data_IF_936635239845
#
_entry.id   IF_936635239845
#
_cell.length_a   1.000
_cell.length_b   1.000
_cell.length_c   1.000
_cell.angle_alpha   90.00
_cell.angle_beta   90.00
_cell.angle_gamma   90.00
#
_symmetry.space_group_name_H-M   'P 1'
#
loop_
_entity.id
_entity.type
_entity.pdbx_description
1 polymer ?
#
# COMPACT_ATOMS: atom_id res chain seq x y z
N UNK A 1 7.83 -28.39 -1.46
CA UNK A 1 7.18 -28.39 -2.68
C UNK A 1 8.05 -28.34 -3.61
N UNK A 2 9.15 -27.60 -3.66
CA UNK A 2 10.52 -27.11 -4.89
C UNK A 2 10.82 -28.61 -5.01
N UNK A 3 11.28 -29.42 -4.44
CA UNK A 3 12.55 -30.41 -4.07
C UNK A 3 12.07 -31.72 -4.87
N UNK A 4 11.03 -31.57 -4.69
CA UNK A 4 10.05 -32.92 -5.15
C UNK A 4 9.53 -32.49 -6.80
N UNK A 5 9.10 -31.36 -6.84
CA UNK A 5 8.20 -31.13 -8.12
C UNK A 5 8.71 -30.15 -9.17
N UNK A 6 10.18 -29.91 -9.30
CA UNK A 6 11.04 -28.47 -9.54
C UNK A 6 10.95 -27.37 -9.38
N UNK A 7 11.37 -26.18 -10.03
CA UNK A 7 10.69 -24.54 -9.94
C UNK A 7 9.63 -24.72 -10.44
N UNK A 8 9.04 -24.94 -11.34
CA UNK A 8 7.67 -24.36 -11.36
C UNK A 8 6.69 -25.60 -11.40
N UNK A 9 5.67 -25.49 -10.72
CA UNK A 9 4.65 -26.29 -10.14
C UNK A 9 3.53 -26.04 -9.58
N UNK A 10 2.15 -26.78 -10.28
CA UNK A 10 0.84 -26.35 -9.45
C UNK A 10 0.80 -26.90 -7.98
N UNK A 11 -0.19 -25.92 -7.20
CA UNK A 11 -0.91 -26.29 -6.59
C UNK A 11 -2.28 -25.76 -6.41
N UNK A 12 -2.77 -26.47 -5.07
CA UNK A 12 -4.40 -26.17 -5.03
C UNK A 12 -4.76 -25.84 -3.77
N UNK A 13 -4.93 -24.40 -3.65
CA UNK A 13 -5.50 -24.02 -2.98
C UNK A 13 -7.44 -23.92 -2.26
N UNK A 14 -7.79 -24.75 -1.82
CA UNK A 14 -9.09 -25.26 -1.94
C UNK A 14 -9.42 -24.96 -3.05
N UNK A 15 -10.32 -24.62 -3.93
CA UNK A 15 -10.88 -24.78 -5.14
C UNK A 15 -10.00 -24.15 -6.47
N UNK A 16 -9.30 -23.59 -5.51
CA UNK A 16 -8.39 -22.40 -6.62
C UNK A 16 -7.02 -23.33 -7.38
N UNK A 17 -6.93 -23.30 -8.75
CA UNK A 17 -5.67 -23.64 -9.18
C UNK A 17 -4.61 -22.38 -9.08
N UNK A 18 -3.65 -22.55 -8.68
CA UNK A 18 -2.10 -21.81 -8.60
C UNK A 18 -1.12 -22.45 -8.96
N UNK A 19 -0.44 -21.79 -10.01
CA UNK A 19 0.95 -21.99 -10.42
C UNK A 19 2.07 -21.14 -9.58
N UNK A 20 2.86 -22.27 -8.86
CA UNK A 20 3.73 -21.56 -7.94
C UNK A 20 5.34 -21.51 -9.32
N UNK A 21 5.53 -20.35 -9.30
CA UNK A 21 6.93 -20.07 -9.68
C UNK A 21 8.12 -19.87 -8.57
N UNK A 22 9.50 -20.45 -8.82
CA UNK A 22 10.44 -20.71 -7.88
C UNK A 22 11.51 -20.48 -8.49
N UNK A 23 12.53 -19.51 -8.02
CA UNK A 23 13.78 -19.23 -8.67
C UNK A 23 13.34 -18.33 -9.45
N UNK A 24 15.44 -17.84 -9.80
CA UNK A 24 15.22 -16.25 -10.70
C UNK A 24 14.52 -16.92 -11.68
N UNK A 25 15.49 -17.83 -12.46
CA UNK A 25 15.16 -18.07 -14.18
C UNK A 25 13.67 -18.20 -14.25
N UNK A 26 12.96 -19.18 -13.54
CA UNK A 26 11.42 -19.18 -13.87
C UNK A 26 10.70 -18.02 -13.56
N UNK A 27 11.01 -17.37 -12.79
CA UNK A 27 10.04 -15.83 -12.71
C UNK A 27 10.58 -14.61 -13.83
N UNK A 28 11.54 -14.83 -13.86
CA UNK A 28 11.85 -13.81 -15.07
C UNK A 28 11.45 -13.98 -16.59
N UNK A 29 11.61 -15.89 -16.88
CA UNK A 29 10.88 -15.84 -18.17
C UNK A 29 9.04 -15.57 -17.69
N UNK A 30 8.78 -15.75 -16.83
CA UNK A 30 7.21 -15.45 -16.85
C UNK A 30 6.84 -14.46 -16.94
N UNK A 31 7.39 -13.38 -15.36
CA UNK A 31 7.16 -12.11 -15.73
C UNK A 31 7.83 -11.31 -16.26
N UNK A 32 8.82 -11.39 -17.37
CA UNK A 32 9.81 -10.42 -17.86
C UNK A 32 9.37 -10.54 -19.25
N UNK A 33 9.81 -12.10 -19.73
CA UNK A 33 10.24 -12.89 -20.73
C UNK A 33 8.96 -12.79 -21.58
N UNK A 34 7.83 -13.58 -21.03
CA UNK A 34 6.34 -13.26 -21.48
C UNK A 34 5.54 -12.54 -20.20
N UNK A 35 6.25 -10.68 -20.94
CA UNK A 35 5.34 -10.16 -19.59
C UNK A 35 3.72 -10.20 -19.98
N UNK A 36 3.52 -9.86 -21.03
CA UNK A 36 1.99 -9.65 -21.71
C UNK A 36 0.73 -10.55 -20.77
N UNK A 37 1.72 -12.28 -21.19
CA UNK A 37 0.60 -13.37 -21.04
C UNK A 37 0.39 -13.29 -19.34
N UNK A 38 1.40 -13.21 -18.74
CA UNK A 38 1.37 -13.09 -17.31
C UNK A 38 1.32 -11.79 -16.86
N UNK A 39 0.69 -11.09 -17.53
CA UNK A 39 0.37 -9.27 -16.77
C UNK A 39 -1.01 -8.97 -16.26
N UNK A 40 -1.56 -10.35 -15.88
CA UNK A 40 -2.91 -10.36 -15.17
C UNK A 40 -2.53 -10.38 -13.69
N UNK A 41 -3.83 -9.78 -13.14
CA UNK A 41 -4.11 -9.60 -11.81
C UNK A 41 -4.27 -10.63 -11.23
N UNK A 42 -4.00 -11.79 -10.25
CA UNK A 42 -4.24 -12.46 -9.31
C UNK A 42 -5.46 -11.79 -8.03
N UNK A 43 -5.92 -12.95 -8.11
CA UNK A 43 -6.94 -12.79 -6.83
C UNK A 43 -6.53 -13.23 -5.46
N UNK A 44 -6.92 -11.74 -4.76
CA UNK A 44 -6.28 -11.83 -3.26
C UNK A 44 -7.85 -11.53 -2.29
N UNK A 45 -8.24 -12.94 -1.84
CA UNK A 45 -9.82 -13.04 -1.29
C UNK A 45 -10.16 -11.92 -0.12
N UNK A 46 -9.30 -11.81 0.57
CA UNK A 46 -9.32 -11.13 1.94
C UNK A 46 -9.12 -9.58 1.38
N UNK A 47 -8.43 -8.66 0.55
CA UNK A 47 -8.74 -7.45 -0.26
C UNK A 47 -9.68 -7.63 -0.94
N UNK A 48 -10.27 -8.53 -2.14
CA UNK A 48 -10.93 -8.54 -3.26
C UNK A 48 -12.45 -7.95 -2.50
N UNK A 49 -12.71 -8.70 -1.16
CA UNK A 49 -13.57 -7.79 -0.34
C UNK A 49 -13.96 -6.37 -0.02
N UNK A 50 -13.27 -5.77 -0.07
CA UNK A 50 -13.24 -4.21 -0.11
C UNK A 50 -13.21 -3.21 -1.47
N UNK A 51 -11.93 -4.12 -2.35
CA UNK A 51 -11.39 -3.36 -3.46
C UNK A 51 -12.85 -3.94 -4.88
N UNK A 52 -13.32 -5.35 -4.58
CA UNK A 52 -13.77 -5.85 -5.88
C UNK A 52 -13.40 -5.55 -7.39
N UNK A 53 -12.68 -5.45 -7.46
CA UNK A 53 -11.39 -5.11 -8.73
C UNK A 53 -11.76 -3.55 -9.44
N UNK A 54 -11.68 -2.94 -8.20
CA UNK A 54 -11.41 -1.65 -8.74
C UNK A 54 -10.31 -1.18 -7.53
N UNK A 55 -9.48 0.33 -8.14
CA UNK A 55 -8.63 0.66 -7.73
C UNK A 55 -7.09 -0.02 -8.88
N UNK A 56 -6.43 0.91 -8.64
CA UNK A 56 -4.96 0.44 -9.01
C UNK A 56 -4.15 -0.86 -8.84
N UNK A 57 -4.33 -1.53 -7.75
CA UNK A 57 -3.78 -2.74 -7.40
C UNK A 57 -4.36 -3.78 -7.62
N UNK A 58 -6.00 -4.16 -7.80
CA UNK A 58 -6.43 -5.39 -7.84
C UNK A 58 -7.42 -5.23 -8.96
N UNK A 59 -7.32 -4.24 -10.02
CA UNK A 59 -8.14 -4.06 -10.95
C UNK A 59 -7.37 -5.02 -12.46
N UNK A 60 -7.87 -5.25 -13.27
CA UNK A 60 -7.52 -5.90 -14.42
C UNK A 60 -8.05 -4.90 -16.42
N UNK A 61 -7.27 -5.19 -17.34
CA UNK A 61 -7.41 -4.53 -18.69
C UNK A 61 -7.37 -3.27 -18.57
N UNK A 62 -8.41 -2.54 -19.35
CA UNK A 62 -8.21 -0.85 -19.21
C UNK A 62 -8.38 -0.06 -18.26
N UNK A 63 -9.30 -0.41 -16.98
CA UNK A 63 -9.37 -0.06 -15.82
C UNK A 63 -7.77 -0.33 -15.23
N UNK A 64 -7.01 -0.85 -15.35
CA UNK A 64 -5.67 -1.35 -14.75
C UNK A 64 -4.78 -0.76 -15.40
N UNK A 65 -4.87 -0.20 -17.00
CA UNK A 65 -4.15 0.71 -17.44
C UNK A 65 -4.26 1.82 -17.35
N UNK A 66 -5.51 2.08 -17.31
CA UNK A 66 -5.82 3.92 -17.15
C UNK A 66 -5.15 4.56 -15.28
N UNK A 67 -5.36 3.51 -14.63
CA UNK A 67 -5.26 3.67 -13.48
C UNK A 67 -4.08 4.01 -13.38
N UNK A 68 -3.13 2.98 -13.53
CA UNK A 68 -1.60 2.84 -13.57
C UNK A 68 -0.74 3.74 -13.46
N UNK A 69 -1.31 4.31 -15.38
CA UNK A 69 -0.91 5.43 -16.25
C UNK A 69 -1.39 6.63 -15.37
N UNK A 70 -2.23 6.98 -14.71
CA UNK A 70 -2.41 8.13 -14.15
C UNK A 70 -1.75 8.23 -13.03
N UNK A 71 -1.75 7.12 -11.85
CA UNK A 71 -0.71 7.03 -10.79
C UNK A 71 0.11 7.53 -10.66
N UNK A 72 1.14 6.36 -11.80
CA UNK A 72 2.52 6.72 -11.81
C UNK A 72 2.68 8.12 -12.50
N UNK A 73 2.32 8.61 -13.34
CA UNK A 73 2.07 10.37 -13.58
C UNK A 73 2.19 11.40 -12.46
N UNK A 74 1.38 10.97 -11.86
CA UNK A 74 0.55 12.05 -10.49
C UNK A 74 2.09 12.01 -9.52
N UNK A 75 2.12 10.43 -8.91
CA UNK A 75 3.10 10.54 -8.52
C UNK A 75 4.73 10.99 -8.73
N UNK A 76 5.10 11.00 -10.03
CA UNK A 76 6.43 11.82 -10.44
C UNK A 76 6.09 13.28 -10.34
N UNK A 77 4.77 13.82 -10.44
CA UNK A 77 4.65 15.23 -10.63
C UNK A 77 4.55 15.47 -9.03
N UNK A 78 4.28 14.83 -7.92
CA UNK A 78 4.34 14.79 -6.62
C UNK A 78 5.67 14.82 -5.94
N UNK A 79 6.63 14.64 -7.00
CA UNK A 79 8.82 14.31 -6.87
C UNK A 79 9.19 13.14 -5.91
N UNK A 80 7.94 12.33 -6.71
CA UNK A 80 8.41 10.47 -6.84
C UNK A 80 9.66 10.78 -7.64
N UNK A 81 10.99 10.14 -7.28
CA UNK A 81 11.93 10.34 -7.61
C UNK A 81 12.83 11.59 -8.13
N UNK A 82 12.49 12.93 -7.60
CA UNK A 82 12.91 13.92 -7.41
C UNK A 82 13.20 14.80 -6.07
N UNK A 83 13.76 15.73 -6.32
CA UNK A 83 14.47 15.97 -4.99
C UNK A 83 13.22 16.44 -4.18
N UNK A 84 11.85 16.72 -4.62
CA UNK A 84 11.08 17.39 -4.11
C UNK A 84 10.01 16.50 -2.86
N UNK A 85 10.45 14.99 -3.03
CA UNK A 85 9.91 14.14 -2.21
C UNK A 85 11.09 13.51 -1.10
N UNK A 86 12.35 13.81 -1.47
CA UNK A 86 13.37 13.79 -0.60
C UNK A 86 13.47 14.93 0.28
N UNK A 87 12.67 16.09 0.26
CA UNK A 87 12.50 17.09 1.22
C UNK A 87 11.83 16.68 2.53
N UNK A 88 10.74 16.37 1.71
CA UNK A 88 9.62 15.49 2.53
C UNK A 88 9.75 14.30 3.10
N UNK A 89 10.85 13.26 2.57
CA UNK A 89 11.24 12.33 3.81
C UNK A 89 12.41 12.57 4.78
N UNK A 90 13.21 13.54 3.99
CA UNK A 90 14.03 14.42 5.37
C UNK A 90 13.45 15.01 6.53
N UNK A 91 12.17 15.86 5.90
CA UNK A 91 11.66 15.98 7.37
C UNK A 91 10.89 15.19 7.79
N UNK A 92 10.33 13.97 7.56
CA UNK A 92 9.60 13.06 8.16
C UNK A 92 10.63 11.98 9.00
N UNK A 93 11.95 12.38 8.13
CA UNK A 93 12.91 11.32 9.21
C UNK A 93 13.52 12.72 10.46
N UNK A 94 12.93 13.97 10.34
CA UNK A 94 13.64 14.21 11.56
C UNK A 94 12.38 14.17 12.35
N UNK A 95 11.31 14.25 12.17
CA UNK A 95 10.46 14.07 13.06
C UNK A 95 10.39 12.36 13.89
N UNK A 96 10.44 11.84 12.91
CA UNK A 96 11.25 10.34 13.62
C UNK A 96 12.39 10.10 14.26
N UNK A 97 13.51 10.95 14.71
CA UNK A 97 15.05 11.12 15.47
C UNK A 97 14.00 11.91 16.53
N UNK A 98 13.60 13.10 16.59
CA UNK A 98 13.09 13.69 17.88
C UNK A 98 12.49 13.04 18.17
N UNK A 99 11.39 11.82 17.80
CA UNK A 99 10.42 11.04 18.36
C UNK A 99 10.97 9.76 19.33
N UNK A 100 12.41 9.08 18.71
CA UNK A 100 12.84 8.47 19.54
C UNK A 100 13.50 9.07 19.85
N UNK A 101 14.55 10.64 20.22
CA UNK A 101 15.22 10.74 21.69
C UNK A 101 14.21 11.13 22.94
N UNK A 102 13.34 11.56 22.33
CA UNK A 102 12.11 11.56 23.35
C UNK A 102 11.94 10.66 24.50
N UNK A 103 12.68 9.32 24.21
CA UNK A 103 11.83 8.06 24.54
C UNK A 103 13.63 7.77 25.73
N UNK A 104 14.44 9.00 25.53
CA UNK A 104 15.52 8.85 26.50
C UNK A 104 16.36 7.59 26.66
N UNK A 105 16.80 6.30 25.41
CA UNK A 105 17.04 5.56 25.21
C UNK A 105 16.27 4.41 25.92
N UNK A 106 15.19 5.07 26.59
CA UNK A 106 14.10 3.71 27.05
C UNK A 106 14.18 2.63 25.56
N UNK A 107 13.77 1.50 26.37
CA UNK A 107 13.15 0.48 25.13
C UNK A 107 11.92 0.71 24.61
N UNK A 108 12.00 0.53 23.42
CA UNK A 108 10.34 0.69 23.05
C UNK A 108 10.20 -0.50 21.99
N UNK A 109 8.74 -0.66 21.57
CA UNK A 109 8.40 -1.12 20.37
C UNK A 109 8.71 -0.07 18.82
N UNK A 110 9.30 -0.13 18.32
CA UNK A 110 9.65 0.50 16.97
C UNK A 110 8.38 0.25 15.79
N UNK A 111 7.35 -0.49 16.09
CA UNK A 111 6.33 -0.82 15.06
C UNK A 111 5.90 0.32 15.00
N UNK A 112 4.73 1.45 15.95
CA UNK A 112 4.06 2.48 15.51
C UNK A 112 4.48 3.25 14.82
N UNK A 113 5.92 3.56 15.76
CA UNK A 113 6.44 4.88 14.98
C UNK A 113 7.22 5.11 14.25
N UNK A 114 7.95 3.75 13.68
CA UNK A 114 8.21 3.75 11.90
C UNK A 114 7.02 3.70 10.95
N UNK A 115 5.74 3.14 11.68
CA UNK A 115 4.49 3.28 10.63
C UNK A 115 4.65 4.77 10.52
N UNK A 116 4.02 5.07 11.50
CA UNK A 116 3.69 6.81 11.65
C UNK A 116 4.55 7.64 10.69
N UNK A 117 5.72 7.39 10.83
CA UNK A 117 6.96 8.06 9.50
C UNK A 117 6.54 7.95 8.14
N UNK A 118 6.82 6.28 8.22
CA UNK A 118 6.61 5.78 6.67
C UNK A 118 5.25 6.65 6.02
N UNK A 119 4.15 6.45 7.04
CA UNK A 119 2.82 6.48 6.41
C UNK A 119 2.61 8.30 6.04
N UNK A 120 3.15 8.84 6.85
CA UNK A 120 3.13 10.59 6.55
C UNK A 120 4.09 10.73 5.49
N UNK A 121 5.17 10.69 4.42
CA UNK A 121 5.31 10.38 3.65
C UNK A 121 4.01 10.29 2.57
N UNK A 122 4.21 9.52 2.29
CA UNK A 122 3.24 9.04 1.43
C UNK A 122 1.74 9.39 1.76
N UNK A 123 0.99 9.97 3.20
CA UNK A 123 -0.13 11.04 3.30
C UNK A 123 0.45 12.09 2.86
N UNK A 124 1.30 12.87 3.05
CA UNK A 124 1.90 13.98 2.19
C UNK A 124 1.64 14.36 0.57
N UNK A 125 1.10 12.89 -0.31
CA UNK A 125 1.78 12.75 -1.30
C UNK A 125 0.17 12.76 -1.90
N UNK A 126 -1.27 11.87 -0.80
CA UNK A 126 -2.28 11.75 -0.92
C UNK A 126 -3.65 12.27 -0.48
N UNK A 127 -2.87 13.24 0.49
CA UNK A 127 -3.80 13.90 1.40
C UNK A 127 -3.09 15.44 0.97
N UNK A 128 -1.99 16.16 0.67
CA UNK A 128 -1.17 17.02 0.64
C UNK A 128 -0.92 17.38 2.13
N UNK A 129 -1.02 16.73 3.00
CA UNK A 129 -0.30 16.78 4.08
C UNK A 129 0.22 15.20 5.20
N UNK A 130 0.80 15.58 5.72
CA UNK A 130 1.59 15.02 7.34
C UNK A 130 0.36 14.78 7.95
N UNK A 131 0.12 13.89 8.71
CA UNK A 131 -1.06 13.46 9.98
C UNK A 131 0.44 14.44 11.47
N UNK A 132 -1.09 14.52 12.49
CA UNK A 132 0.23 14.42 13.59
C UNK A 132 0.36 12.92 13.75
N UNK A 133 1.27 12.83 15.19
CA UNK A 133 1.60 11.50 15.51
C UNK A 133 0.62 10.97 16.46
N UNK A 134 0.32 11.91 17.41
CA UNK A 134 -1.01 11.55 18.10
C UNK A 134 -2.11 11.71 17.63
N UNK A 135 -2.51 12.00 16.41
CA UNK A 135 -3.58 12.13 15.52
C UNK A 135 -4.61 10.58 15.66
N UNK A 136 -5.63 10.36 16.76
CA UNK A 136 -6.19 8.99 16.61
C UNK A 136 -7.01 8.46 16.10
N UNK A 137 -7.60 9.14 14.94
CA UNK A 137 -8.20 8.75 13.29
C UNK A 137 -6.73 7.93 12.66
N UNK A 138 -5.34 8.76 13.07
CA UNK A 138 -5.01 8.34 12.04
C UNK A 138 -3.92 6.83 12.62
N UNK A 139 -3.56 7.24 14.25
CA UNK A 139 -3.28 6.10 14.92
C UNK A 139 -4.07 4.43 14.31
N UNK A 140 -5.80 4.71 14.13
CA UNK A 140 -6.46 3.82 14.27
C UNK A 140 -6.26 2.96 13.18
N UNK A 141 -6.30 4.13 12.04
CA UNK A 141 -6.27 3.78 10.29
C UNK A 141 -4.90 2.88 10.22
N UNK A 142 -3.54 3.37 11.21
CA UNK A 142 -1.99 2.36 10.95
C UNK A 142 -2.51 1.12 11.68
N UNK A 143 -3.27 0.89 13.08
CA UNK A 143 -3.38 -0.64 13.09
C UNK A 143 -4.36 -1.60 12.65
N UNK A 144 -5.41 -0.42 12.02
CA UNK A 144 -6.28 -1.22 10.89
C UNK A 144 -5.17 -2.16 10.03
N UNK A 145 -4.54 -1.29 9.01
CA UNK A 145 -3.78 -1.80 8.55
C UNK A 145 -2.47 -3.03 8.58
N UNK A 146 -2.31 -2.44 9.98
CA UNK A 146 -1.29 -3.65 11.03
C UNK A 146 -1.98 -5.03 10.69
N UNK A 147 -3.08 -5.11 11.01
CA UNK A 147 -4.00 -6.01 11.44
C UNK A 147 -4.17 -6.83 10.66
N UNK A 148 -4.89 -5.97 9.06
CA UNK A 148 -5.32 -6.98 8.20
C UNK A 148 -4.10 -7.22 7.27
N UNK A 149 -2.61 -6.91 7.36
CA UNK A 149 -2.02 -7.63 6.89
C UNK A 149 -0.72 -8.63 7.52
N UNK A 150 -1.41 -8.84 8.95
CA UNK A 150 -1.06 -9.93 9.37
C UNK A 150 -2.07 -11.16 9.52
N UNK A 151 -3.58 -11.18 8.73
CA UNK A 151 -3.79 -11.80 8.09
C UNK A 151 -4.28 -12.68 7.24
N UNK A 152 -3.19 -14.02 7.17
CA UNK A 152 -2.74 -14.62 5.68
C UNK A 152 -4.29 -15.65 5.34
N UNK A 153 -4.83 -16.37 6.55
CA UNK A 153 -5.48 -17.93 6.51
C UNK A 153 -6.82 -17.36 5.65
N UNK A 154 -7.43 -16.57 5.33
CA UNK A 154 -8.66 -16.64 4.87
C UNK A 154 -8.34 -16.60 3.14
N UNK A 155 -7.37 -16.44 2.59
CA UNK A 155 -7.40 -16.73 0.78
C UNK A 155 -7.40 -17.92 0.61
N UNK A 156 -7.06 -19.20 1.36
CA UNK A 156 -7.33 -20.66 0.91
C UNK A 156 -8.62 -21.64 0.74
N UNK A 157 -9.77 -20.80 1.99
CA UNK A 157 -11.10 -20.62 1.94
C UNK A 157 -12.32 -19.82 2.40
N UNK A 158 -11.77 -18.81 1.36
CA UNK A 158 -12.73 -17.17 1.32
C UNK A 158 -14.30 -17.95 1.67
N UNK A 159 -14.98 -19.09 0.63
CA UNK A 159 -16.18 -19.24 0.26
C UNK A 159 -16.86 -19.78 1.22
N UNK A 160 -16.23 -20.48 2.29
CA UNK A 160 -16.86 -21.27 3.60
C UNK A 160 -16.70 -20.53 4.35
N UNK A 161 -15.59 -19.88 4.76
CA UNK A 161 -15.07 -18.82 6.25
C UNK A 161 -16.34 -17.37 5.96
N UNK A 162 -16.63 -17.14 4.62
CA UNK A 162 -17.77 -16.25 4.59
C UNK A 162 -18.98 -16.47 5.62
N UNK A 163 -18.95 -17.47 5.21
CA UNK A 163 -21.01 -17.80 6.36
C UNK A 163 -19.97 -18.22 8.09
N UNK A 164 -18.91 -18.41 8.27
CA UNK A 164 -18.36 -18.68 9.69
C UNK A 164 -18.17 -16.93 10.69
N UNK A 165 -18.37 -17.46 12.19
CA UNK A 165 -17.91 -16.05 12.85
C UNK A 165 -16.50 -17.09 12.68
N UNK A 166 -15.58 -15.85 13.09
CA UNK A 166 -14.28 -15.61 13.25
C UNK A 166 -13.70 -14.46 13.24
N UNK A 167 -11.90 -14.62 12.95
CA UNK A 167 -11.17 -13.04 12.75
C UNK A 167 -11.24 -12.49 11.40
N UNK A 168 -12.13 -12.88 10.34
CA UNK A 168 -11.96 -12.04 9.40
C UNK A 168 -13.54 -11.37 9.73
N UNK A 169 -14.19 -11.27 10.07
CA UNK A 169 -15.14 -10.60 10.63
C UNK A 169 -14.67 -9.11 11.11
N UNK A 170 -13.50 -9.13 11.70
CA UNK A 170 -12.80 -8.46 12.79
C UNK A 170 -11.80 -7.53 11.28
N UNK A 171 -11.27 -8.03 10.06
CA UNK A 171 -10.63 -7.80 9.41
C UNK A 171 -11.42 -7.21 8.29
N UNK A 172 -12.38 -7.81 8.47
CA UNK A 172 -13.87 -6.74 7.09
C UNK A 172 -14.12 -5.36 7.82
N UNK A 173 -14.38 -5.55 9.33
CA UNK A 173 -14.71 -4.19 9.94
C UNK A 173 -13.36 -3.21 9.70
N UNK A 174 -12.29 -3.46 9.66
CA UNK A 174 -11.07 -3.05 9.87
C UNK A 174 -10.95 -2.36 7.99
N UNK A 175 -11.07 -3.40 7.37
CA UNK A 175 -11.00 -2.84 5.90
C UNK A 175 -12.63 -2.07 5.42
N UNK A 176 -13.60 -2.21 6.48
CA UNK A 176 -14.84 -0.95 6.02
C UNK A 176 -14.40 0.44 6.86
N UNK A 177 -13.33 0.77 7.43
CA UNK A 177 -13.01 1.67 8.41
C UNK A 177 -11.82 2.11 7.50
N UNK A 178 -10.96 1.77 6.74
CA UNK A 178 -10.10 2.09 5.82
C UNK A 178 -10.65 2.54 4.50
N UNK A 179 -12.25 1.65 3.98
CA UNK A 179 -12.44 2.44 2.74
C UNK A 179 -13.35 4.19 3.23
N UNK A 180 -13.92 3.88 4.62
CA UNK A 180 -14.60 4.78 4.69
C UNK A 180 -13.93 6.03 5.29
N UNK A 181 -13.07 6.19 5.72
CA UNK A 181 -12.21 7.28 5.69
C UNK A 181 -11.62 7.66 4.78
N UNK A 182 -11.31 7.17 3.53
CA UNK A 182 -10.10 7.39 1.89
C UNK A 182 -11.88 8.22 1.68
N UNK A 183 -12.85 7.60 1.72
CA UNK A 183 -14.48 8.17 1.25
C UNK A 183 -14.64 9.69 1.50
N UNK A 184 -14.25 9.87 3.04
CA UNK A 184 -14.28 11.11 4.00
C UNK A 184 -13.25 12.21 3.24
N UNK A 185 -12.34 11.17 3.32
CA UNK A 185 -10.96 12.41 2.70
C UNK A 185 -10.92 13.27 1.36
N UNK A 186 -11.84 11.84 0.21
CA UNK A 186 -12.38 12.27 -1.10
C UNK A 186 -13.07 13.59 -1.14
N UNK A 187 -14.43 12.99 -0.37
CA UNK A 187 -15.71 14.16 -0.35
C UNK A 187 -14.82 15.03 0.60
N UNK A 188 -14.14 15.96 1.69
CA UNK A 188 -13.38 16.87 1.63
C UNK A 188 -12.41 17.81 1.03
N UNK A 189 -11.69 16.69 -0.11
CA UNK A 189 -10.97 17.48 -1.11
C UNK A 189 -12.01 18.02 -2.37
N UNK A 190 -13.17 17.31 -2.28
CA UNK A 190 -13.95 17.65 -3.52
C UNK A 190 -14.58 18.66 -3.02
N UNK A 191 -14.90 19.03 -1.58
CA UNK A 191 -15.77 20.57 -1.02
C UNK A 191 -14.98 21.59 -1.10
N UNK A 192 -13.38 21.38 -1.00
CA UNK A 192 -12.13 22.45 -1.39
C UNK A 192 -11.59 22.42 -2.56
N UNK A 193 -11.88 21.65 -3.61
CA UNK A 193 -11.26 21.84 -4.72
C UNK A 193 -10.90 22.98 -4.97
N UNK A 194 -10.02 23.38 -5.59
CA UNK A 194 -9.96 24.17 -7.01
C UNK A 194 -8.93 23.73 -8.31
N UNK A 195 -10.10 23.56 -8.75
CA UNK A 195 -9.39 22.48 -10.69
C UNK A 195 -8.40 23.39 -11.18
N UNK A 196 -7.70 24.88 -11.14
CA UNK A 196 -7.08 25.01 -11.62
C UNK A 196 -5.31 24.61 -10.85
N UNK A 197 -5.56 24.05 -9.44
CA UNK A 197 -4.55 23.87 -8.65
C UNK A 197 -4.35 23.27 -7.80
N UNK A 198 -4.35 21.70 -8.14
CA UNK A 198 -4.48 20.50 -7.16
C UNK A 198 -3.37 20.27 -6.65
N UNK A 199 -3.47 20.14 -5.58
CA UNK A 199 -2.47 19.94 -4.23
C UNK A 199 -1.92 18.72 -3.86
N UNK A 200 -2.74 17.45 -4.22
CA UNK A 200 -2.20 16.16 -4.02
C UNK A 200 -3.11 15.48 -4.93
N UNK A 201 -2.85 14.49 -4.58
CA UNK A 201 -3.06 12.71 -5.65
C UNK A 201 -4.46 12.83 -5.99
N UNK A 202 -5.36 13.05 -4.65
CA UNK A 202 -7.13 12.95 -4.69
C UNK A 202 -7.46 14.15 -5.28
N UNK A 203 -6.79 15.65 -5.39
CA UNK A 203 -7.48 16.26 -6.33
C UNK A 203 -7.26 16.61 -7.66
N UNK A 204 -5.86 16.07 -7.78
CA UNK A 204 -5.37 15.51 -9.38
C UNK A 204 -6.28 14.53 -9.94
N UNK A 205 -7.06 13.93 -9.15
CA UNK A 205 -7.93 12.29 -9.62
C UNK A 205 -9.28 13.08 -9.60
N UNK A 206 -9.92 14.11 -8.64
CA UNK A 206 -11.11 14.75 -8.92
C UNK A 206 -11.17 15.66 -10.15
N UNK A 207 -10.15 16.04 -10.11
CA UNK A 207 -10.07 17.20 -11.48
C UNK A 207 -10.06 15.96 -12.75
N UNK A 208 -9.42 14.94 -12.96
CA UNK A 208 -9.47 13.96 -14.08
C UNK A 208 -11.08 13.51 -14.14
N UNK A 209 -11.40 13.52 -13.27
CA UNK A 209 -13.11 13.20 -13.36
C UNK A 209 -13.94 13.93 -13.93
N UNK A 210 -13.50 15.25 -13.59
CA UNK A 210 -14.54 16.19 -13.91
C UNK A 210 -13.93 16.62 -15.53
N UNK A 211 -12.57 16.44 -15.99
CA UNK A 211 -12.47 16.39 -17.41
C UNK A 211 -13.29 15.11 -18.37
N UNK A 212 -13.13 14.00 -17.64
CA UNK A 212 -13.83 12.74 -18.17
C UNK A 212 -15.45 12.56 -18.26
N UNK A 213 -15.96 13.27 -17.43
CA UNK A 213 -17.29 13.89 -17.28
C UNK A 213 -17.78 13.04 -18.58
N UNK A 214 -19.02 12.48 -18.90
CA UNK A 214 -19.62 12.29 -19.70
C UNK A 214 -19.01 10.79 -21.03
N UNK A 215 -17.48 10.86 -20.46
CA UNK A 215 -17.09 9.81 -21.27
C UNK A 215 -17.35 8.29 -21.20
N UNK A 216 -17.88 7.67 -22.50
CA UNK A 216 -18.41 6.52 -22.33
C UNK A 216 -17.01 5.49 -22.51
N UNK A 217 -16.73 4.79 -20.95
CA UNK A 217 -15.35 3.71 -21.00
C UNK A 217 -13.95 4.91 -20.02
N UNK A 218 -14.78 5.67 -19.36
CA UNK A 218 -13.71 6.57 -18.46
C UNK A 218 -13.80 5.59 -17.06
N UNK A 219 -12.75 5.28 -16.42
CA UNK A 219 -11.90 4.48 -15.27
C UNK A 219 -11.98 5.58 -14.30
N UNK A 220 -12.67 6.90 -14.20
CA UNK A 220 -12.00 7.96 -13.21
C UNK A 220 -13.64 8.15 -12.79
N UNK A 221 -14.45 7.84 -11.26
CA UNK A 221 -15.45 8.10 -10.80
C UNK A 221 -14.73 7.78 -9.43
N UNK A 222 -16.27 8.11 -8.89
CA UNK A 222 -15.64 8.10 -7.23
C UNK A 222 -14.83 6.65 -6.34
N UNK A 223 -15.33 5.48 -6.95
CA UNK A 223 -15.20 4.28 -6.20
C UNK A 223 -13.46 3.85 -6.77
N UNK A 224 -13.05 4.20 -7.72
CA UNK A 224 -12.10 4.05 -8.45
C UNK A 224 -10.96 5.05 -7.83
N UNK A 225 -11.19 6.29 -7.67
CA UNK A 225 -10.45 7.67 -6.56
C UNK A 225 -10.36 6.68 -5.15
N UNK A 226 -11.33 6.28 -4.84
CA UNK A 226 -11.38 5.44 -2.71
C UNK A 226 -10.41 4.40 -3.16
N UNK A 227 -10.68 3.75 -4.03
CA UNK A 227 -9.86 2.57 -3.85
C UNK A 227 -8.27 2.75 -4.97
N UNK A 228 -8.22 3.73 -5.19
CA UNK A 228 -6.65 3.77 -5.81
C UNK A 228 -5.62 4.41 -4.64
N UNK A 229 -6.57 5.66 -3.89
CA UNK A 229 -5.86 5.97 -2.77
C UNK A 229 -5.63 5.23 -1.77
N UNK A 230 -6.64 4.25 -1.24
CA UNK A 230 -6.27 3.31 -0.54
C UNK A 230 -5.07 2.19 -0.73
N UNK A 231 -5.22 1.87 -1.90
CA UNK A 231 -4.11 0.47 -2.60
C UNK A 231 -2.66 1.68 -1.97
N UNK A 232 -2.47 2.84 -2.86
CA UNK A 232 -1.28 3.80 -2.31
C UNK A 232 -0.72 3.63 -1.11
N UNK A 233 -1.30 4.20 -0.62
CA UNK A 233 -1.34 4.74 0.88
C UNK A 233 -1.35 3.01 1.57
N UNK A 234 -1.87 2.23 1.40
CA UNK A 234 -1.73 0.63 2.45
C UNK A 234 -0.34 0.13 1.66
N UNK A 235 -0.20 0.21 0.42
CA UNK A 235 0.74 0.01 -0.36
C UNK A 235 2.14 0.29 0.13
N UNK A 236 2.58 1.78 0.05
CA UNK A 236 3.33 2.78 0.50
C UNK A 236 3.35 2.28 2.09
N UNK A 237 2.43 1.96 2.87
CA UNK A 237 2.84 2.12 4.21
C UNK A 237 3.06 0.68 5.37
N UNK A 238 2.95 -0.30 4.97
CA UNK A 238 3.32 -1.64 5.79
C UNK A 238 3.98 -2.49 5.10
N UNK A 239 4.55 -1.79 3.68
CA UNK A 239 5.76 -2.80 2.99
C UNK A 239 7.19 -2.08 3.50
N UNK A 240 6.92 -0.84 3.48
CA UNK A 240 8.44 -0.17 3.67
C UNK A 240 8.11 0.05 5.74
N UNK A 241 7.41 0.16 6.27
CA UNK A 241 7.44 0.08 8.04
C UNK A 241 8.00 -1.26 8.04
N UNK A 242 6.98 -2.21 7.93
CA UNK A 242 8.04 -3.86 7.61
C UNK A 242 8.85 -4.08 7.41
N UNK A 243 9.44 -3.37 6.64
CA UNK A 243 10.82 -3.50 5.98
C UNK A 243 11.83 -3.31 6.81
N UNK A 244 11.60 -1.55 7.33
CA UNK A 244 12.48 -1.24 8.57
C UNK A 244 12.38 -2.11 9.85
N UNK A 245 11.43 -2.58 10.37
CA UNK A 245 11.64 -3.22 11.99
C UNK A 245 12.09 -4.22 11.44
N UNK A 246 12.38 -4.73 10.29
CA UNK A 246 13.16 -6.09 9.92
C UNK A 246 14.48 -5.92 9.58
N UNK A 247 15.13 -4.33 9.13
CA UNK A 247 15.84 -3.82 9.28
C UNK A 247 16.59 -3.88 10.73
N UNK A 248 15.95 -2.97 11.58
CA UNK A 248 16.41 -2.73 12.96
C UNK A 248 16.66 -4.18 13.20
N UNK A 249 16.27 -5.38 13.40
CA UNK A 249 16.23 -6.29 14.14
C UNK A 249 17.54 -7.32 13.13
N UNK A 250 17.67 -6.91 12.10
CA UNK A 250 18.73 -7.71 11.71
C UNK A 250 20.24 -6.94 12.48
N UNK A 251 20.12 -5.30 12.23
CA UNK A 251 21.22 -4.45 12.94
C UNK A 251 20.95 -4.77 14.39
N UNK A 252 20.60 -5.15 15.07
CA UNK A 252 20.13 -5.30 16.66
C UNK A 252 21.18 -6.89 16.58
N UNK A 253 20.81 -7.81 15.36
CA UNK A 253 21.16 -9.10 15.65
C UNK A 253 22.80 -9.37 15.12
N UNK A 254 23.18 -8.19 14.19
CA UNK A 254 24.70 -8.66 13.66
C UNK A 254 25.19 -7.15 13.83
N UNK A 255 25.30 -6.98 15.15
CA UNK A 255 26.12 -5.42 15.63
C UNK A 255 26.94 -5.08 14.64
N UNK A 256 27.95 -6.19 14.40
CA UNK A 256 29.08 -5.72 13.28
C UNK A 256 28.91 -5.50 12.25
N UNK A 257 28.88 -4.06 11.69
CA UNK A 257 28.45 -3.05 10.37
C UNK A 257 29.33 -3.78 9.51
N UNK A 258 28.51 -3.67 8.65
CA UNK A 258 29.36 -4.68 7.21
C UNK A 258 30.48 -3.77 7.05
N UNK A 259 32.09 -3.89 6.29
CA UNK A 259 32.86 -3.52 6.46
C UNK A 259 33.08 -2.15 5.67
N UNK A 260 31.80 -1.98 4.65
CA UNK A 260 31.62 -0.69 3.99
C UNK A 260 30.28 0.20 4.81
N UNK A 261 29.84 0.03 5.93
CA UNK A 261 29.47 0.61 6.51
C UNK A 261 29.88 2.13 6.85
N UNK A 262 30.15 3.52 6.84
CA UNK A 262 30.61 4.71 7.98
C UNK A 262 29.99 4.47 9.12
N UNK A 263 31.19 4.40 9.68
CA UNK A 263 30.95 4.83 11.38
C UNK A 263 30.21 6.06 11.52
N UNK A 264 29.13 5.55 12.32
CA UNK A 264 28.36 6.25 12.90
C UNK A 264 28.94 7.77 13.98
N UNK A 265 29.45 8.78 13.07
CA UNK A 265 30.10 9.36 13.96
C UNK A 265 28.99 10.27 14.81
#
# INVERSE_FOLDING_TARGET
LRVPYGPVFMIHLGPRRVVVLCGYDAVKEALVDQAEEFSGRGEQATFDWLFRGYGVAFSSGERARQLRRFSLTTLRNFGMGKRSIEERILEEAHFLVEAVQSMEGAPFDPTYILSRSVSNVISSVIFGKRFDYEDQEFLSMLNNMLEIFHFTLYDMFSGVMWFLPGPQRKVFRHLTGLGEFMARKAQASQESLDPGAPRDFMECFLVKMLQEKGSPGSEFFQKNLVATALNIFFGGTETVSTTLRYALLILLKYPEPPRDMPAAT
#
